data_IF_974529509031
#
_entry.id   IF_974529509031
#
_cell.length_a   1.000
_cell.length_b   1.000
_cell.length_c   1.000
_cell.angle_alpha   90.00
_cell.angle_beta   90.00
_cell.angle_gamma   90.00
#
_symmetry.space_group_name_H-M   'P 1'
#
loop_
_entity.id
_entity.type
_entity.pdbx_description
1 polymer ?
#
# COMPACT_ATOMS: atom_id res chain seq x y z
N UNK A 1 -19.72 27.32 -31.23
CA UNK A 1 -18.71 26.28 -31.32
C UNK A 1 -18.36 25.41 -29.72
N UNK A 2 -18.85 24.62 -29.28
CA UNK A 2 -19.10 23.74 -28.09
C UNK A 2 -17.63 22.89 -27.61
N UNK A 3 -17.36 23.99 -26.28
CA UNK A 3 -15.83 23.90 -25.89
C UNK A 3 -15.81 22.52 -25.38
N UNK A 4 -16.97 21.78 -25.05
CA UNK A 4 -16.98 20.53 -24.01
C UNK A 4 -16.14 19.32 -24.97
N UNK A 5 -15.45 19.18 -25.49
CA UNK A 5 -15.08 17.76 -26.39
C UNK A 5 -13.43 17.42 -26.33
N UNK A 6 -13.24 18.74 -25.89
CA UNK A 6 -11.83 18.46 -25.78
C UNK A 6 -10.95 17.59 -24.38
N UNK A 7 -10.64 15.94 -24.27
CA UNK A 7 -9.61 15.95 -23.06
C UNK A 7 -8.85 16.58 -22.52
N UNK A 8 -8.48 17.34 -21.90
CA UNK A 8 -7.13 17.76 -21.49
C UNK A 8 -5.83 17.33 -22.06
N UNK A 9 -5.42 18.11 -22.75
CA UNK A 9 -4.16 17.35 -23.73
C UNK A 9 -3.10 16.43 -22.58
N UNK A 10 -2.86 16.75 -21.34
CA UNK A 10 -2.34 15.64 -20.48
C UNK A 10 -2.74 14.37 -20.47
N UNK A 11 -4.07 13.72 -20.65
CA UNK A 11 -4.41 12.71 -20.86
C UNK A 11 -4.38 12.11 -22.36
N UNK A 12 -3.80 12.79 -23.24
CA UNK A 12 -3.91 12.04 -24.84
C UNK A 12 -2.00 12.21 -24.91
N UNK A 13 -1.52 12.34 -23.71
CA UNK A 13 0.11 12.12 -23.56
C UNK A 13 0.36 10.92 -22.85
N UNK A 14 0.32 9.79 -23.81
CA UNK A 14 0.74 8.53 -23.17
C UNK A 14 2.40 8.46 -22.27
N UNK A 15 3.12 9.48 -22.31
CA UNK A 15 4.18 9.69 -21.34
C UNK A 15 3.64 10.03 -19.68
N UNK A 16 2.42 10.89 -19.93
CA UNK A 16 2.06 11.43 -18.62
C UNK A 16 2.08 10.40 -17.12
N UNK A 17 1.66 9.28 -17.50
CA UNK A 17 1.46 8.50 -16.62
C UNK A 17 2.87 7.07 -16.79
N UNK A 18 4.07 7.48 -17.10
CA UNK A 18 5.11 6.86 -17.33
C UNK A 18 5.88 7.39 -16.28
N UNK A 19 6.99 5.85 -15.58
CA UNK A 19 7.89 6.16 -14.72
C UNK A 19 9.33 5.44 -15.34
N UNK A 20 10.26 6.06 -15.37
CA UNK A 20 11.02 5.02 -16.36
C UNK A 20 10.73 4.51 -17.48
N UNK A 21 10.09 4.88 -18.00
CA UNK A 21 9.23 4.10 -19.74
C UNK A 21 8.17 3.16 -19.19
N UNK A 22 8.05 3.14 -18.27
CA UNK A 22 6.64 2.01 -17.39
C UNK A 22 5.65 2.13 -17.00
N UNK A 23 4.35 2.19 -17.60
CA UNK A 23 3.25 2.65 -16.75
C UNK A 23 2.78 2.21 -15.75
N UNK A 24 2.39 3.39 -14.90
CA UNK A 24 2.26 3.31 -13.43
C UNK A 24 1.27 1.95 -13.03
N UNK A 25 0.23 1.56 -13.89
CA UNK A 25 -0.39 0.73 -13.22
C UNK A 25 0.16 -0.25 -13.46
N UNK A 26 1.05 -0.83 -14.39
CA UNK A 26 2.21 -1.98 -14.97
C UNK A 26 3.08 -1.98 -13.32
N UNK A 27 3.92 -0.81 -13.09
CA UNK A 27 4.70 -0.93 -11.78
C UNK A 27 3.27 -1.62 -10.47
N UNK A 28 2.80 -0.80 -10.35
CA UNK A 28 2.10 -1.37 -9.09
C UNK A 28 1.28 -3.08 -9.16
N UNK A 29 0.89 -3.22 -10.58
CA UNK A 29 0.91 -4.31 -10.33
C UNK A 29 1.73 -5.09 -10.62
N UNK A 30 3.20 -5.08 -10.47
CA UNK A 30 4.67 -5.73 -10.90
C UNK A 30 4.78 -5.88 -8.85
N UNK A 31 5.09 -4.72 -8.46
CA UNK A 31 5.29 -4.67 -7.62
C UNK A 31 4.34 -4.99 -5.53
N UNK A 32 3.12 -4.91 -6.27
CA UNK A 32 1.93 -5.39 -5.15
C UNK A 32 1.95 -7.22 -5.33
N UNK A 33 2.08 -8.19 -5.64
CA UNK A 33 2.40 -9.70 -6.07
C UNK A 33 3.92 -9.77 -5.12
N UNK A 34 5.15 -9.11 -5.29
CA UNK A 34 6.23 -9.31 -4.41
C UNK A 34 5.90 -8.88 -3.00
N UNK A 35 5.59 -7.82 -2.99
CA UNK A 35 4.94 -7.27 -1.55
C UNK A 35 3.94 -8.21 -0.60
N UNK A 36 2.72 -9.04 -1.17
CA UNK A 36 2.18 -10.06 -0.77
C UNK A 36 2.98 -11.16 -0.31
N UNK A 37 3.88 -11.62 -1.39
CA UNK A 37 4.48 -12.53 -0.91
C UNK A 37 5.21 -12.51 0.22
N UNK A 38 6.24 -11.67 0.32
CA UNK A 38 7.08 -10.80 1.18
C UNK A 38 6.15 -10.77 2.66
N UNK A 39 5.33 -10.42 2.18
CA UNK A 39 3.98 -9.95 3.95
C UNK A 39 3.77 -11.30 4.30
N UNK A 40 2.87 -12.55 3.70
CA UNK A 40 2.50 -13.36 3.63
C UNK A 40 3.88 -14.49 4.39
N UNK A 41 4.83 -14.15 3.77
CA UNK A 41 6.36 -14.67 4.56
C UNK A 41 6.65 -14.05 6.36
N UNK A 42 6.54 -12.90 6.05
CA UNK A 42 6.56 -12.36 7.30
C UNK A 42 5.55 -12.98 8.85
N UNK A 43 4.63 -12.90 7.95
CA UNK A 43 3.47 -13.52 8.78
C UNK A 43 3.63 -15.02 9.26
N UNK A 44 3.84 -15.70 8.16
CA UNK A 44 4.32 -17.25 8.32
C UNK A 44 5.32 -17.45 9.31
N UNK A 45 6.15 -16.55 9.41
CA UNK A 45 7.31 -16.08 10.56
C UNK A 45 7.15 -15.84 11.58
N UNK A 46 5.92 -14.99 11.80
CA UNK A 46 5.79 -14.15 13.20
C UNK A 46 4.68 -15.80 13.95
N UNK A 47 3.64 -16.29 13.00
CA UNK A 47 2.52 -17.37 13.83
C UNK A 47 4.03 -18.31 14.27
N UNK A 48 4.75 -18.64 13.23
CA UNK A 48 5.69 -20.01 14.10
C UNK A 48 6.66 -19.61 15.62
N UNK A 49 6.72 -18.22 15.13
CA UNK A 49 7.43 -17.49 16.50
C UNK A 49 6.41 -17.49 18.01
N UNK A 50 5.38 -17.09 17.41
CA UNK A 50 4.01 -17.78 18.59
C UNK A 50 4.17 -18.72 19.15
N UNK A 51 3.57 -19.59 18.03
CA UNK A 51 3.39 -21.38 18.72
C UNK A 51 5.06 -22.31 18.60
N UNK A 52 6.16 -21.10 18.63
CA UNK A 52 7.32 -22.40 19.48
C UNK A 52 7.88 -21.34 19.97
N UNK A 53 7.31 -21.19 21.00
CA UNK A 53 7.97 -19.92 21.96
C UNK A 53 9.78 -20.72 22.43
N UNK A 54 10.27 -21.44 22.31
CA UNK A 54 11.67 -22.06 22.49
C UNK A 54 12.01 -21.33 21.41
N UNK A 55 11.90 -20.94 20.04
CA UNK A 55 12.57 -20.18 18.99
C UNK A 55 12.62 -18.92 19.20
N UNK A 56 12.03 -18.03 20.34
CA UNK A 56 12.45 -16.88 20.62
C UNK A 56 13.20 -16.56 20.95
N UNK A 57 14.30 -16.97 21.33
CA UNK A 57 15.90 -16.75 21.90
C UNK A 57 16.81 -16.78 21.02
N UNK A 58 16.50 -17.67 19.98
CA UNK A 58 17.26 -17.77 18.87
C UNK A 58 17.31 -16.49 18.09
N UNK A 59 15.72 -15.79 17.86
CA UNK A 59 15.73 -14.87 17.26
C UNK A 59 17.02 -13.51 17.47
N UNK A 60 17.39 -12.66 16.61
CA UNK A 60 17.63 -11.32 16.05
C UNK A 60 17.12 -10.15 17.36
N UNK A 61 15.34 -10.20 17.39
CA UNK A 61 14.59 -9.54 17.76
C UNK A 61 14.05 -9.76 19.53
N UNK A 62 15.25 -10.96 19.89
CA UNK A 62 15.51 -11.24 21.29
C UNK A 62 16.35 -10.81 21.55
N UNK A 63 17.77 -11.17 21.06
CA UNK A 63 18.55 -10.56 21.51
C UNK A 63 18.84 -8.87 21.37
N UNK A 64 18.23 -8.20 20.63
CA UNK A 64 18.75 -6.88 20.88
C UNK A 64 17.72 -6.43 21.79
N UNK A 65 15.95 -6.79 21.54
CA UNK A 65 15.21 -6.63 22.95
C UNK A 65 14.87 -6.37 23.70
N UNK A 66 15.16 -8.42 23.93
CA UNK A 66 14.73 -9.09 25.31
C UNK A 66 15.57 -9.25 25.70
N UNK A 67 16.95 -9.70 25.80
CA UNK A 67 17.76 -10.14 26.17
C UNK A 67 17.66 -9.89 27.52
N UNK A 68 18.03 -8.21 27.77
CA UNK A 68 18.72 -7.66 28.87
C UNK A 68 17.25 -7.81 29.69
N UNK A 69 16.05 -7.56 28.94
CA UNK A 69 14.56 -7.46 29.81
C UNK A 69 14.78 -8.41 30.65
N UNK A 70 14.75 -9.51 29.56
CA UNK A 70 14.62 -11.14 30.45
C UNK A 70 15.11 -11.45 31.09
N UNK A 71 16.64 -10.94 31.79
CA UNK A 71 17.79 -10.92 32.86
C UNK A 71 17.26 -10.48 33.95
N UNK A 72 16.32 -9.15 34.10
CA UNK A 72 16.11 -8.40 34.87
C UNK A 72 14.73 -8.48 35.60
N UNK A 73 13.86 -9.06 34.69
CA UNK A 73 12.26 -9.62 35.07
C UNK A 73 11.89 -10.46 33.86
N UNK A 74 12.13 -11.74 34.33
CA UNK A 74 11.90 -13.36 33.67
C UNK A 74 10.39 -12.89 33.17
N UNK A 75 9.26 -13.75 34.29
CA UNK A 75 8.05 -13.55 33.97
C UNK A 75 7.60 -12.45 32.74
N UNK A 76 7.46 -11.07 33.15
CA UNK A 76 7.22 -10.16 32.09
C UNK A 76 7.41 -10.13 30.54
N UNK A 77 8.68 -10.41 30.96
CA UNK A 77 9.38 -10.26 29.46
C UNK A 77 8.62 -11.02 28.19
N UNK A 78 8.18 -12.30 28.27
CA UNK A 78 7.46 -12.95 27.47
C UNK A 78 6.09 -12.62 27.00
N UNK A 79 5.47 -11.74 28.00
CA UNK A 79 4.19 -11.00 27.79
C UNK A 79 4.45 -9.70 26.77
N UNK A 80 5.38 -9.33 26.91
CA UNK A 80 6.01 -7.90 26.18
C UNK A 80 6.66 -8.45 24.50
N UNK A 81 7.38 -9.77 24.97
CA UNK A 81 7.47 -10.82 23.07
C UNK A 81 6.14 -10.62 22.38
N UNK A 82 5.20 -11.34 23.20
CA UNK A 82 4.11 -12.00 22.55
C UNK A 82 3.42 -10.43 22.02
N UNK A 83 3.26 -9.58 22.32
CA UNK A 83 2.57 -8.25 22.26
C UNK A 83 3.12 -7.56 20.97
N UNK A 84 4.45 -7.81 20.87
CA UNK A 84 5.62 -7.50 19.76
C UNK A 84 5.43 -8.08 18.73
N UNK A 85 4.99 -9.61 18.89
CA UNK A 85 4.72 -10.53 17.40
C UNK A 85 3.37 -10.41 16.91
N UNK A 86 2.53 -10.24 17.96
CA UNK A 86 0.94 -9.98 17.59
C UNK A 86 0.74 -8.63 16.41
N UNK A 87 1.69 -7.57 17.33
CA UNK A 87 2.02 -6.17 16.65
C UNK A 87 2.36 -6.43 15.17
N UNK A 88 3.34 -7.10 15.15
CA UNK A 88 4.00 -7.55 13.74
C UNK A 88 2.84 -8.11 13.10
N UNK A 89 2.37 -9.67 13.56
CA UNK A 89 1.41 -9.94 12.12
C UNK A 89 0.37 -8.97 11.90
N UNK A 90 -0.06 -8.16 12.92
CA UNK A 90 -0.98 -7.09 12.77
C UNK A 90 -0.98 -6.11 11.48
N UNK A 91 0.24 -5.44 11.96
CA UNK A 91 1.14 -4.78 10.93
C UNK A 91 0.94 -5.12 9.80
N UNK A 92 1.49 -6.55 9.11
CA UNK A 92 1.41 -7.35 8.07
C UNK A 92 -0.11 -7.47 7.22
N UNK A 93 -0.94 -7.99 8.20
CA UNK A 93 -2.09 -8.28 7.87
C UNK A 93 -2.78 -6.89 7.45
N UNK A 94 -2.87 -5.47 7.84
CA UNK A 94 -3.07 -4.35 7.22
C UNK A 94 -2.76 -4.11 5.67
N UNK A 95 -1.21 -4.70 5.86
CA UNK A 95 -0.45 -4.48 4.86
C UNK A 95 -1.52 -5.21 3.50
N UNK A 96 -1.69 -6.48 3.93
CA UNK A 96 -2.18 -7.24 2.58
C UNK A 96 -3.73 -6.71 2.30
N UNK A 97 -4.40 -6.16 3.44
CA UNK A 97 -5.67 -5.33 3.15
C UNK A 97 -5.21 -4.50 2.51
N UNK A 98 -4.23 -3.33 2.77
CA UNK A 98 -4.02 -1.91 1.67
C UNK A 98 -3.24 -2.32 0.24
N UNK A 99 -2.77 -3.69 0.09
CA UNK A 99 -2.53 -4.89 -1.23
C UNK A 99 -3.44 -4.60 -2.23
N UNK A 100 -4.30 -5.65 -1.14
CA UNK A 100 -5.42 -6.07 -2.15
C UNK A 100 -6.91 -4.94 -2.71
N UNK A 101 -6.88 -4.41 -1.46
CA UNK A 101 -7.70 -2.98 -2.18
C UNK A 101 -7.03 -2.12 -2.89
N UNK A 102 -5.66 -2.13 -3.24
CA UNK A 102 -5.25 -0.88 -3.82
C UNK A 102 -5.36 -1.90 -5.53
N UNK A 103 -5.06 -2.99 -5.70
CA UNK A 103 -5.36 -3.81 -6.97
C UNK A 103 -7.17 -3.86 -7.23
N UNK A 104 -7.69 -3.61 -6.51
CA UNK A 104 -9.20 -3.59 -6.38
C UNK A 104 -9.68 -2.21 -7.07
N UNK A 105 -9.34 -1.27 -6.22
CA UNK A 105 -9.40 0.53 -6.98
C UNK A 105 -8.66 0.45 -8.20
N UNK A 106 -7.62 0.11 -8.33
CA UNK A 106 -7.45 0.41 -9.60
C UNK A 106 -7.85 -0.58 -10.85
N UNK A 107 -8.41 -1.57 -10.87
CA UNK A 107 -9.08 -2.06 -11.43
C UNK A 107 -10.24 -1.80 -11.99
N UNK A 108 -11.16 -1.23 -10.76
CA UNK A 108 -12.35 -0.68 -10.88
C UNK A 108 -12.76 0.70 -10.96
N UNK A 109 -11.26 1.03 -11.34
CA UNK A 109 -11.54 2.83 -11.38
C UNK A 109 -12.13 3.43 -10.79
N UNK A 110 -11.81 2.99 -9.39
CA UNK A 110 -12.33 3.67 -8.09
C UNK A 110 -11.35 4.51 -6.71
N UNK A 111 -10.95 5.38 -7.30
CA UNK A 111 -10.28 5.99 -6.07
C UNK A 111 -10.54 6.40 -5.47
N UNK A 112 -11.86 6.55 -4.41
CA UNK A 112 -12.20 6.45 -3.44
C UNK A 112 -11.64 5.89 -2.63
N UNK A 113 -11.57 4.17 -3.13
CA UNK A 113 -10.82 3.08 -2.59
C UNK A 113 -9.43 3.04 -2.45
N UNK A 114 -8.70 4.29 -2.73
CA UNK A 114 -7.41 4.74 -2.33
C UNK A 114 -6.78 5.33 -1.12
N UNK A 115 -8.01 6.07 -1.08
CA UNK A 115 -7.42 7.09 0.23
C UNK A 115 -7.68 6.25 1.40
N UNK A 116 -8.07 5.43 1.61
CA UNK A 116 -7.94 4.29 3.45
C UNK A 116 -6.59 3.82 3.59
N UNK A 117 -6.12 3.73 2.43
CA UNK A 117 -5.10 2.50 1.85
C UNK A 117 -4.07 3.70 2.04
N UNK A 118 -3.50 5.11 1.47
CA UNK A 118 -3.04 6.19 1.63
C UNK A 118 -2.65 6.36 3.32
N UNK A 119 -3.69 6.39 3.88
CA UNK A 119 -3.76 7.05 5.18
C UNK A 119 -3.06 5.62 6.07
N UNK A 120 -3.53 4.71 5.94
CA UNK A 120 -2.87 3.29 6.19
C UNK A 120 -1.38 2.71 6.28
N UNK A 121 -0.91 3.40 4.86
CA UNK A 121 0.31 2.87 4.49
C UNK A 121 1.61 4.10 5.24
N UNK A 122 0.57 5.44 5.01
CA UNK A 122 1.79 6.66 6.46
C UNK A 122 1.41 6.51 7.79
N UNK A 123 0.48 5.55 8.20
CA UNK A 123 0.90 5.37 9.38
C UNK A 123 1.75 3.58 9.48
N UNK A 124 1.79 2.98 8.37
CA UNK A 124 2.67 1.83 8.53
C UNK A 124 4.14 2.35 8.51
N UNK A 125 4.53 3.43 7.82
CA UNK A 125 5.41 4.01 7.79
C UNK A 125 5.96 4.80 8.67
N UNK A 126 5.28 5.59 9.82
CA UNK A 126 5.79 5.79 10.56
C UNK A 126 5.71 5.13 12.16
N UNK A 127 5.04 3.79 11.80
CA UNK A 127 5.58 2.36 12.94
C UNK A 127 6.92 2.00 12.53
N UNK A 128 7.01 1.78 11.28
CA UNK A 128 8.77 1.15 10.97
C UNK A 128 9.65 2.18 10.83
N UNK A 129 9.36 3.31 11.05
CA UNK A 129 10.28 4.79 11.14
C UNK A 129 10.87 5.00 12.74
N UNK A 130 9.63 4.52 13.43
CA UNK A 130 9.39 4.53 14.81
C UNK A 130 10.31 3.27 15.28
N UNK A 131 10.15 2.31 14.56
CA UNK A 131 11.12 0.77 14.76
C UNK A 131 12.22 0.72 15.02
N UNK A 132 12.24 1.39 14.08
CA UNK A 132 14.19 2.06 13.79
C UNK A 132 14.97 2.67 14.04
N UNK A 133 14.04 4.08 14.26
CA UNK A 133 14.97 4.65 15.23
C UNK A 133 14.89 4.33 16.85
N UNK A 134 13.90 3.19 17.32
CA UNK A 134 14.05 2.45 18.59
C UNK A 134 15.39 1.58 18.25
N UNK A 135 15.62 0.45 17.44
CA UNK A 135 16.62 -0.24 17.36
C UNK A 135 18.20 0.24 17.07
N UNK A 136 18.03 1.74 16.69
CA UNK A 136 19.39 2.28 16.52
C UNK A 136 19.69 2.63 17.82
N UNK A 137 18.29 3.38 18.47
CA UNK A 137 18.96 4.20 20.13
C UNK A 137 19.96 2.81 20.86
N UNK A 138 18.43 1.95 21.21
CA UNK A 138 18.99 0.21 21.78
C UNK A 138 20.53 -0.10 21.18
N UNK A 139 21.03 -0.15 19.92
CA UNK A 139 22.39 0.32 19.33
C UNK A 139 23.35 1.19 19.93
N UNK A 140 23.20 1.95 20.41
CA UNK A 140 24.16 3.05 21.03
C UNK A 140 24.06 2.45 22.56
N UNK A 141 23.06 2.14 23.18
CA UNK A 141 22.99 2.09 24.33
C UNK A 141 23.70 0.36 24.70
N UNK A 142 23.35 -0.69 24.28
CA UNK A 142 23.87 -1.85 24.34
C UNK A 142 25.06 -1.78 23.41
N UNK A 143 25.80 -2.11 23.28
CA UNK A 143 27.30 -2.45 22.99
C UNK A 143 27.32 -3.59 22.02
N UNK A 144 26.80 -4.18 21.30
CA UNK A 144 26.10 -4.69 20.37
C UNK A 144 25.46 -5.19 19.47
N UNK A 145 26.14 -4.41 18.58
CA UNK A 145 25.44 -3.89 17.14
C UNK A 145 24.60 -5.07 16.68
N UNK A 146 23.40 -5.61 16.81
CA UNK A 146 22.86 -6.86 15.70
C UNK A 146 22.32 -6.18 14.64
N UNK A 147 22.92 -6.06 13.88
CA UNK A 147 22.31 -5.52 12.39
C UNK A 147 21.39 -6.20 11.99
N UNK A 148 20.85 -7.33 11.69
CA UNK A 148 19.74 -8.20 11.04
C UNK A 148 18.44 -7.70 11.50
N UNK A 149 17.86 -7.18 12.97
CA UNK A 149 17.09 -6.57 13.20
C UNK A 149 16.85 -4.98 12.49
N UNK A 150 17.91 -4.04 12.10
CA UNK A 150 17.88 -3.02 11.54
C UNK A 150 17.52 -3.29 10.26
N UNK A 151 18.22 -3.86 9.72
CA UNK A 151 18.12 -4.98 7.96
C UNK A 151 16.60 -5.39 7.72
N UNK A 152 16.61 -6.15 8.57
CA UNK A 152 14.76 -6.83 8.24
C UNK A 152 14.17 -5.54 8.41
N UNK A 153 13.92 -4.32 9.52
CA UNK A 153 12.71 -3.29 9.39
C UNK A 153 13.24 -1.63 8.52
N UNK A 154 14.29 -1.98 7.93
CA UNK A 154 14.99 -1.24 6.84
C UNK A 154 14.47 -1.41 5.69
N UNK A 155 14.06 -2.67 5.30
CA UNK A 155 13.57 -3.61 3.84
C UNK A 155 12.06 -3.60 4.29
N UNK A 156 11.31 -4.08 5.34
CA UNK A 156 9.81 -3.81 5.13
C UNK A 156 9.79 -2.23 5.36
N UNK A 157 10.38 -1.28 5.82
CA UNK A 157 10.32 0.16 5.65
C UNK A 157 10.15 0.49 4.32
N UNK A 158 11.03 0.43 3.68
CA UNK A 158 11.63 0.67 1.88
C UNK A 158 9.99 -0.08 0.84
N UNK A 159 9.89 -1.34 1.03
CA UNK A 159 8.88 -2.20 1.11
C UNK A 159 7.17 -1.19 0.87
N UNK A 160 7.00 -0.84 2.40
CA UNK A 160 6.15 -0.05 2.31
C UNK A 160 6.17 1.70 1.93
N UNK A 161 7.01 2.18 2.04
CA UNK A 161 7.50 3.48 1.26
C UNK A 161 7.34 3.39 -0.56
N UNK A 162 7.94 1.94 -1.09
CA UNK A 162 7.42 1.91 -2.40
C UNK A 162 5.96 1.94 -2.73
N UNK A 163 5.13 1.50 -1.44
CA UNK A 163 4.07 0.91 -2.03
C UNK A 163 3.30 2.14 -1.76
N UNK A 164 3.42 3.22 -0.81
CA UNK A 164 3.10 4.29 -0.77
C UNK A 164 3.10 5.19 -1.98
N UNK A 165 4.53 5.37 -2.47
CA UNK A 165 4.83 5.96 -3.44
C UNK A 165 4.22 5.64 -4.80
N UNK A 166 3.90 4.64 -4.74
CA UNK A 166 3.31 3.71 -5.95
C UNK A 166 1.46 3.90 -6.03
N UNK A 167 0.87 3.67 -4.84
CA UNK A 167 -0.34 4.13 -4.73
C UNK A 167 -0.73 5.68 -4.84
N UNK A 168 0.28 6.64 -4.74
CA UNK A 168 -0.11 8.02 -4.87
C UNK A 168 0.37 8.66 -6.11
N UNK A 169 1.34 7.92 -7.17
CA UNK A 169 0.91 8.03 -8.21
C UNK A 169 -0.44 7.25 -9.16
N UNK A 170 -0.74 6.04 -8.53
CA UNK A 170 -1.66 5.33 -9.34
C UNK A 170 -3.14 6.13 -8.90
N UNK A 171 -3.48 6.73 -7.58
CA UNK A 171 -4.48 7.64 -7.42
C UNK A 171 -4.75 8.78 -8.51
N UNK A 172 -2.98 9.43 -9.22
CA UNK A 172 -3.59 10.51 -9.94
C UNK A 172 -4.31 9.89 -11.10
N UNK A 173 -3.37 8.80 -11.81
CA UNK A 173 -3.84 7.91 -12.96
C UNK A 173 -5.50 7.67 -12.89
N UNK A 174 -5.85 6.72 -11.31
CA UNK A 174 -7.43 6.63 -11.22
C UNK A 174 -7.85 7.35 -11.35
N UNK A 175 -7.94 8.69 -10.75
CA UNK A 175 -8.87 10.22 -10.75
C UNK A 175 -9.01 10.77 -12.21
N UNK A 176 -7.81 10.70 -12.88
CA UNK A 176 -7.77 11.16 -14.48
C UNK A 176 -8.74 10.13 -14.98
N UNK A 177 -8.50 8.58 -15.03
CA UNK A 177 -9.24 7.80 -16.05
C UNK A 177 -10.70 8.22 -15.52
N UNK A 178 -10.79 8.19 -14.42
CA UNK A 178 -12.44 8.34 -13.95
C UNK A 178 -13.08 9.63 -14.43
N UNK A 179 -12.80 10.44 -14.24
CA UNK A 179 -12.82 11.84 -15.18
C UNK A 179 -13.40 11.67 -16.60
N UNK A 180 -12.44 11.12 -17.37
CA UNK A 180 -12.51 10.88 -18.53
C UNK A 180 -12.79 9.79 -19.19
N UNK A 181 -13.61 8.71 -18.27
CA UNK A 181 -15.05 7.92 -18.70
C UNK A 181 -16.08 8.61 -18.15
N UNK A 182 -16.12 9.41 -16.88
CA UNK A 182 -17.32 10.31 -16.67
C UNK A 182 -17.78 11.36 -18.07
N UNK A 183 -16.58 11.73 -18.56
CA UNK A 183 -17.13 13.04 -19.66
C UNK A 183 -17.36 12.11 -20.58
N UNK A 184 -17.14 11.16 -21.07
CA UNK A 184 -17.55 10.12 -22.55
C UNK A 184 -18.89 9.50 -21.77
N UNK A 185 -19.25 9.44 -21.10
CA UNK A 185 -20.29 8.54 -20.58
C UNK A 185 -21.70 9.51 -20.92
N UNK A 186 -21.20 11.20 -19.49
CA UNK A 186 -22.08 12.13 -20.25
C UNK A 186 -22.08 12.77 -21.80
N UNK A 187 -21.08 12.51 -22.34
CA UNK A 187 -20.92 12.98 -23.87
C UNK A 187 -22.27 11.49 -24.57
N UNK A 188 -21.68 10.83 -24.53
CA UNK A 188 -22.87 9.72 -25.12
C UNK A 188 -24.30 9.86 -24.73
N UNK A 189 -24.69 9.91 -23.20
CA UNK A 189 -25.71 10.24 -23.29
C UNK A 189 -26.91 11.15 -23.69
N UNK A 190 -26.04 12.55 -24.05
CA UNK A 190 -25.85 13.83 -24.41
C UNK A 190 -26.67 13.48 -26.10
N UNK A 191 -25.83 12.61 -26.82
CA UNK A 191 -25.51 12.31 -28.16
C UNK A 191 -26.98 11.59 -28.56
N UNK A 192 -27.21 10.45 -27.70
CA UNK A 192 -28.45 9.37 -27.66
C UNK A 192 -30.03 10.25 -27.58
N UNK A 193 -29.49 11.08 -26.38
CA UNK A 193 -30.97 11.94 -26.78
C UNK A 193 -31.27 12.87 -27.19
N UNK A 194 -30.25 13.44 -28.04
CA UNK A 194 -30.23 14.21 -29.77
C UNK A 194 -30.52 13.49 -30.71
N UNK A 195 -30.48 12.24 -30.99
CA UNK A 195 -30.65 11.31 -31.89
C UNK A 195 -32.19 10.88 -31.94
N UNK A 196 -32.39 10.86 -30.50
CA UNK A 196 -33.69 10.90 -29.91
C UNK A 196 -35.13 11.62 -30.32
N UNK A 197 -34.65 13.26 -30.02
CA UNK A 197 -35.07 13.84 -30.22
C UNK A 197 -35.14 14.47 -31.70
N UNK A 198 -34.58 14.13 -33.00
CA UNK A 198 -34.04 14.40 -34.17
C UNK A 198 -35.29 12.97 -34.36
N UNK A 199 -35.55 11.87 -34.12
CA UNK A 199 -36.12 11.18 -34.46
C UNK A 199 -37.60 11.32 -34.19
N UNK A 200 -37.79 11.25 -32.62
CA UNK A 200 -39.50 12.14 -32.68
C UNK A 200 -39.69 13.52 -33.43
N UNK A 201 -38.78 14.49 -33.88
CA UNK A 201 -39.38 15.60 -34.68
C UNK A 201 -39.25 15.37 -36.25
N UNK A 202 -38.99 14.04 -36.73
CA UNK A 202 -39.06 13.18 -37.77
C UNK A 202 -40.34 13.04 -37.73
N UNK A 203 -40.40 12.10 -36.49
CA UNK A 203 -42.10 11.40 -36.11
C UNK A 203 -43.48 12.45 -36.78
N UNK A 204 -43.21 13.54 -35.85
CA UNK A 204 -44.23 14.76 -35.99
C UNK A 204 -44.21 15.65 -37.20
N UNK A 205 -43.47 15.35 -38.39
CA UNK A 205 -43.27 15.78 -39.26
C UNK A 205 -44.12 15.44 -40.33
N UNK A 206 -44.37 13.79 -40.27
CA UNK A 206 -45.46 13.13 -41.32
C UNK A 206 -46.71 12.60 -40.56
#
# INVERSE_FOLDING_TARGET
MSSYAQLPAHFTDAKYHRRCKIHVQTLLLCHEPITLIVTVAAISVGIVLLTNPSLHRKTPLYKQFFQHYARMRASNYLLLYRIAIVLWIAVHIIHIITIVTSILATQLIRPELLYPQLVMLIISVGFYTFTLLSIITMNFIGSTIIWMAPLIASFFCFLTLTNLYLIVLTHRYVDDRREALQKILRNTKTVTFKEIRSSIKQYEEY
#
